data_IF_171278665412
#
_entry.id   IF_171278665412
#
_cell.length_a   1.000
_cell.length_b   1.000
_cell.length_c   1.000
_cell.angle_alpha   90.00
_cell.angle_beta   90.00
_cell.angle_gamma   90.00
#
_symmetry.space_group_name_H-M   'P 1'
#
loop_
_entity.id
_entity.type
_entity.pdbx_description
1 polymer ?
#
# COMPACT_ATOMS: atom_id res chain seq x y z
N UNK A 1 19.48 -34.64 -1.87
CA UNK A 1 18.45 -33.40 -1.55
C UNK A 1 19.24 -32.46 -1.11
N UNK A 2 19.13 -30.89 -2.34
CA UNK A 2 19.82 -30.08 -2.17
C UNK A 2 19.22 -29.21 -1.42
N UNK A 3 19.80 -28.69 -0.39
CA UNK A 3 18.93 -27.13 0.18
C UNK A 3 18.73 -26.06 -0.50
N UNK A 4 17.54 -25.23 -0.77
CA UNK A 4 17.54 -24.45 -1.50
C UNK A 4 18.10 -23.50 -1.07
N UNK A 5 18.97 -22.12 -1.51
CA UNK A 5 19.48 -21.24 -1.22
C UNK A 5 18.65 -20.07 -0.38
N UNK A 6 18.95 -20.19 0.77
CA UNK A 6 18.19 -19.03 1.69
C UNK A 6 18.90 -17.55 1.26
N UNK A 7 18.56 -17.42 0.26
CA UNK A 7 19.17 -15.60 -0.07
C UNK A 7 18.16 -14.82 1.47
N UNK A 8 19.28 -14.83 2.23
CA UNK A 8 19.17 -13.49 3.40
C UNK A 8 18.76 -12.27 2.28
N UNK A 9 17.45 -12.29 1.87
CA UNK A 9 16.88 -11.04 1.49
C UNK A 9 17.02 -9.54 2.59
N UNK A 10 18.65 -9.25 2.36
CA UNK A 10 18.79 -7.87 2.93
C UNK A 10 17.52 -7.22 2.05
N UNK A 11 16.95 -6.28 2.60
CA UNK A 11 16.53 -5.68 1.62
C UNK A 11 17.43 -4.43 1.59
N UNK A 12 17.83 -4.43 -0.42
CA UNK A 12 18.54 -3.24 -0.63
C UNK A 12 17.76 -1.98 -0.75
N UNK A 13 18.85 -1.01 -1.24
CA UNK A 13 17.97 0.02 -1.60
C UNK A 13 17.73 0.40 -3.17
N UNK A 14 18.08 -1.09 -3.97
CA UNK A 14 17.90 -1.08 -5.20
C UNK A 14 16.76 -2.02 -5.64
N UNK A 15 15.72 -2.60 -4.67
CA UNK A 15 14.69 -3.24 -4.55
C UNK A 15 13.76 -2.81 -5.20
N UNK A 16 12.76 -3.68 -5.53
CA UNK A 16 11.31 -2.55 -6.18
C UNK A 16 9.76 -2.60 -5.18
N UNK A 17 9.45 -1.63 -5.51
CA UNK A 17 8.14 -1.68 -4.85
C UNK A 17 7.17 -1.82 -5.99
N UNK A 18 6.96 -3.44 -5.64
CA UNK A 18 6.03 -4.38 -6.67
C UNK A 18 4.93 -3.47 -6.84
N UNK A 19 4.19 -3.58 -5.71
CA UNK A 19 2.53 -2.76 -5.56
C UNK A 19 2.66 -1.14 -6.52
N UNK A 20 3.52 -0.97 -6.54
CA UNK A 20 3.74 0.44 -7.38
C UNK A 20 4.22 0.56 -8.63
N UNK A 21 4.85 -0.60 -8.78
CA UNK A 21 5.84 -1.19 -10.18
C UNK A 21 6.98 0.23 -10.26
N UNK A 22 7.59 0.35 -9.08
CA UNK A 22 8.69 1.54 -9.45
C UNK A 22 10.11 0.50 -8.81
N UNK A 23 10.87 0.95 -9.37
CA UNK A 23 12.43 0.60 -8.73
C UNK A 23 13.61 1.88 -9.49
N UNK A 24 14.00 2.10 -8.02
CA UNK A 24 15.64 2.72 -7.95
C UNK A 24 17.01 1.75 -8.25
N UNK A 25 17.08 1.31 -9.61
CA UNK A 25 18.52 0.76 -9.87
C UNK A 25 19.75 1.24 -9.41
N UNK A 26 19.70 2.71 -9.02
CA UNK A 26 20.53 3.57 -8.42
C UNK A 26 20.93 3.31 -7.28
N UNK A 27 19.77 3.23 -6.09
CA UNK A 27 19.41 2.85 -4.93
C UNK A 27 19.72 4.49 -4.46
N UNK A 28 19.35 5.34 -4.88
CA UNK A 28 20.10 7.28 -4.19
C UNK A 28 18.27 7.91 -3.59
N UNK A 29 16.99 6.62 -4.24
CA UNK A 29 15.97 7.27 -3.72
C UNK A 29 15.58 7.29 -2.10
N UNK A 30 16.61 6.62 -1.10
CA UNK A 30 16.71 5.60 0.14
C UNK A 30 15.68 4.25 -0.38
N UNK A 31 15.31 3.50 0.93
CA UNK A 31 14.57 2.59 0.96
C UNK A 31 13.47 2.52 1.73
N UNK A 32 13.43 3.51 1.92
CA UNK A 32 11.70 4.03 3.10
C UNK A 32 10.70 4.46 1.91
N UNK A 33 9.76 3.42 1.46
CA UNK A 33 8.47 3.76 0.95
C UNK A 33 7.52 4.35 1.36
N UNK A 34 7.14 3.84 3.04
CA UNK A 34 6.27 4.71 3.89
C UNK A 34 5.53 3.95 4.83
N UNK A 35 4.33 4.86 4.94
CA UNK A 35 3.62 4.19 6.26
C UNK A 35 2.65 3.84 5.79
N UNK A 36 1.49 3.13 6.12
CA UNK A 36 0.02 3.49 5.58
C UNK A 36 -0.77 2.64 7.13
N UNK A 37 -2.02 3.95 7.13
CA UNK A 37 -3.34 3.59 8.30
C UNK A 37 -4.33 3.04 7.33
N UNK A 38 -5.31 1.84 7.83
CA UNK A 38 -6.74 1.61 7.47
C UNK A 38 -7.50 2.19 8.34
N UNK A 39 -8.50 2.44 8.36
CA UNK A 39 -9.47 2.38 8.89
C UNK A 39 -11.11 2.14 8.28
N UNK A 40 -11.86 1.01 9.05
CA UNK A 40 -12.92 0.27 8.32
C UNK A 40 -14.42 0.51 9.75
N UNK A 41 -15.41 1.11 8.93
CA UNK A 41 -16.39 1.12 9.89
C UNK A 41 -17.70 0.20 9.02
N UNK A 42 -18.21 -1.04 9.69
CA UNK A 42 -19.41 -1.42 9.40
C UNK A 42 -20.65 -1.64 10.05
N UNK A 43 -22.00 -1.70 9.64
CA UNK A 43 -23.06 -1.36 9.63
C UNK A 43 -24.05 -1.91 9.19
N UNK A 44 -24.93 -2.92 9.75
CA UNK A 44 -25.93 -3.93 9.66
C UNK A 44 -26.98 -3.09 9.89
N UNK A 45 -27.35 -1.97 8.64
CA UNK A 45 -28.51 -1.31 8.34
C UNK A 45 -30.06 -2.16 8.79
N UNK A 46 -29.84 -3.73 8.30
CA UNK A 46 -31.37 -4.75 8.29
C UNK A 46 -30.31 -5.92 8.88
N UNK A 47 -30.44 -6.06 9.60
CA UNK A 47 -29.93 -7.73 9.91
C UNK A 47 -29.76 -8.71 8.90
N UNK A 48 -28.86 -8.87 8.44
CA UNK A 48 -28.87 -10.06 7.90
C UNK A 48 -29.22 -9.76 6.46
N UNK A 49 -29.64 -8.57 5.89
CA UNK A 49 -30.54 -8.29 4.78
C UNK A 49 -29.10 -7.04 4.03
N UNK A 50 -29.22 -6.21 4.97
CA UNK A 50 -28.68 -4.93 4.47
C UNK A 50 -26.96 -4.10 5.25
N UNK A 51 -26.40 -4.60 4.64
CA UNK A 51 -25.14 -3.89 5.30
C UNK A 51 -24.34 -2.59 4.38
N UNK A 52 -24.30 -1.55 5.05
CA UNK A 52 -23.06 -0.89 4.80
C UNK A 52 -22.10 -0.42 5.28
N UNK A 53 -20.46 -0.73 4.54
CA UNK A 53 -19.44 -0.17 4.71
C UNK A 53 -19.03 1.07 4.46
N UNK A 54 -17.89 1.59 5.25
CA UNK A 54 -16.94 2.37 4.47
C UNK A 54 -15.34 2.24 5.26
N UNK A 55 -14.52 2.56 4.18
CA UNK A 55 -13.43 3.01 4.60
C UNK A 55 -12.35 3.70 4.36
N UNK A 56 -11.68 4.10 4.82
CA UNK A 56 -10.19 5.24 4.78
C UNK A 56 -9.20 4.53 4.40
N UNK A 57 -8.03 4.76 3.82
CA UNK A 57 -7.06 4.31 4.06
C UNK A 57 -5.88 5.79 3.62
N UNK A 58 -4.88 5.87 4.20
CA UNK A 58 -3.90 7.08 4.73
C UNK A 58 -2.81 6.35 3.76
N UNK A 59 -1.81 6.69 2.99
CA UNK A 59 -0.22 6.37 3.04
C UNK A 59 0.71 7.82 2.81
N UNK A 60 1.48 7.52 4.17
CA UNK A 60 2.44 8.73 4.72
C UNK A 60 3.79 8.40 3.77
N UNK A 61 3.92 9.04 2.56
CA UNK A 61 4.76 8.39 1.69
C UNK A 61 6.26 9.11 2.27
N UNK A 62 7.36 8.07 2.01
CA UNK A 62 8.46 8.00 2.53
C UNK A 62 9.63 8.78 1.41
N UNK A 63 10.90 8.73 1.75
CA UNK A 63 11.58 9.07 0.81
C UNK A 63 11.76 8.34 -0.66
N UNK A 64 11.51 7.20 -0.66
CA UNK A 64 11.79 6.52 -2.13
C UNK A 64 10.27 6.96 -2.66
N UNK A 65 9.14 6.92 -2.07
CA UNK A 65 7.51 6.98 -2.58
C UNK A 65 7.45 8.49 -3.40
N UNK A 66 8.58 9.42 -3.15
CA UNK A 66 8.46 10.84 -3.07
C UNK A 66 9.61 10.93 -4.43
N UNK A 67 10.63 10.53 -4.13
CA UNK A 67 11.77 10.74 -5.51
C UNK A 67 12.70 9.61 -6.04
N UNK A 68 11.89 8.12 -6.09
CA UNK A 68 11.96 7.14 -6.82
C UNK A 68 11.58 7.77 -8.73
N UNK A 69 12.49 7.10 -9.05
CA UNK A 69 12.36 7.45 -10.58
C UNK A 69 10.91 7.34 -11.32
N UNK A 70 10.26 7.87 -11.84
CA UNK A 70 8.88 7.84 -12.19
C UNK A 70 8.10 7.50 -11.00
N UNK A 71 8.18 7.92 -9.83
CA UNK A 71 7.01 8.83 -8.78
C UNK A 71 6.56 9.76 -9.39
N UNK A 72 5.29 9.64 -8.98
CA UNK A 72 4.72 10.96 -8.89
C UNK A 72 4.60 12.28 -9.25
N UNK A 73 4.58 13.22 -9.75
CA UNK A 73 5.18 14.15 -9.23
C UNK A 73 4.48 14.68 -7.90
N UNK A 74 3.09 14.70 -7.63
CA UNK A 74 2.23 14.93 -6.52
C UNK A 74 3.49 14.26 -5.09
N UNK A 75 4.13 14.33 -4.29
CA UNK A 75 4.97 14.20 -3.38
C UNK A 75 3.92 13.79 -2.31
N UNK A 76 2.78 14.75 -1.74
CA UNK A 76 1.50 14.76 -1.03
C UNK A 76 1.59 13.05 -0.74
N UNK A 77 1.10 13.07 0.44
CA UNK A 77 0.05 11.94 1.12
C UNK A 77 -0.53 11.56 0.49
N UNK A 78 -1.26 10.26 0.35
CA UNK A 78 -2.65 9.89 -0.33
C UNK A 78 -3.37 8.79 0.45
N UNK A 79 -4.65 9.25 0.20
CA UNK A 79 -5.83 9.00 0.71
C UNK A 79 -6.53 8.58 -0.13
N UNK A 80 -7.52 7.57 0.60
CA UNK A 80 -8.35 6.94 -0.66
C UNK A 80 -9.53 6.61 0.56
N UNK A 81 -10.33 6.95 -0.15
CA UNK A 81 -11.86 6.31 0.41
C UNK A 81 -12.99 5.95 0.03
N UNK A 82 -13.18 4.51 0.90
CA UNK A 82 -14.69 4.51 -0.21
C UNK A 82 -15.97 4.23 0.61
N UNK A 83 -17.10 3.70 -0.25
CA UNK A 83 -18.42 3.15 0.37
C UNK A 83 -18.94 2.10 -0.47
N UNK A 84 -19.55 1.14 0.25
CA UNK A 84 -19.79 0.18 -0.57
C UNK A 84 -21.15 -0.23 0.49
N UNK A 85 -21.87 -0.70 -0.40
CA UNK A 85 -23.51 -1.50 0.05
C UNK A 85 -23.60 -2.93 -0.47
N UNK A 86 -23.71 -3.75 0.78
CA UNK A 86 -24.07 -5.30 -0.12
C UNK A 86 -25.25 -5.72 0.50
N UNK A 87 -26.34 -6.26 -0.12
CA UNK A 87 -27.43 -7.06 0.25
C UNK A 87 -27.79 -8.23 -0.45
N UNK A 88 -27.70 -9.16 0.90
CA UNK A 88 -27.79 -10.67 1.24
C UNK A 88 -29.32 -11.30 0.62
N UNK A 89 -29.64 -12.10 -0.01
CA UNK A 89 -30.57 -12.23 -0.94
C UNK A 89 -30.70 -13.54 -1.09
#
# INVERSE_FOLDING_TARGET
MRPLPVDNEKLQSKDSWTGAKIRDVTGNSGAYIGQQMEMRLRWQAIPKTLQFETGWAHLFKGSFAKNAPNAPSNKSDVDYFYFQTSLHI
#
